data_IF_476329310303
#
_entry.id   IF_476329310303
#
_cell.length_a   1.000
_cell.length_b   1.000
_cell.length_c   1.000
_cell.angle_alpha   90.00
_cell.angle_beta   90.00
_cell.angle_gamma   90.00
#
_symmetry.space_group_name_H-M   'P 1'
#
loop_
_entity.id
_entity.type
_entity.pdbx_description
1 polymer ?
#
# COMPACT_ATOMS: atom_id res chain seq x y z
N UNK A 1 10.80 0.61 -2.32
CA UNK A 1 9.64 -1.03 -2.15
C UNK A 1 8.73 -0.85 -2.79
N UNK A 2 8.52 -2.25 -3.40
CA UNK A 2 7.13 -2.35 -4.31
C UNK A 2 6.49 -3.97 -3.25
N UNK A 3 5.25 -3.21 -2.93
CA UNK A 3 4.16 -4.71 -2.28
C UNK A 3 3.56 -4.71 -3.48
N UNK A 4 3.60 -6.09 -3.83
CA UNK A 4 3.13 -7.27 -4.29
C UNK A 4 1.80 -7.94 -3.56
N UNK A 5 0.32 -7.68 -4.04
CA UNK A 5 -0.58 -8.90 -3.97
C UNK A 5 -1.43 -9.36 -5.28
N UNK A 6 -2.20 -10.23 -4.90
CA UNK A 6 -2.94 -10.65 -6.48
C UNK A 6 -3.48 -9.21 -7.05
N UNK A 7 -4.48 -8.67 -6.12
CA UNK A 7 -5.32 -7.43 -6.90
C UNK A 7 -5.10 -6.20 -6.37
N UNK A 8 -3.96 -5.54 -5.75
CA UNK A 8 -4.10 -3.92 -5.23
C UNK A 8 -5.09 -3.91 -4.54
N UNK A 9 -6.12 -4.28 -3.85
CA UNK A 9 -6.95 -3.65 -3.18
C UNK A 9 -7.24 -3.91 -1.70
N UNK A 10 -6.47 -4.68 -0.86
CA UNK A 10 -6.31 -5.21 0.42
C UNK A 10 -4.96 -5.04 0.95
N UNK A 11 -4.58 -6.11 0.65
CA UNK A 11 -3.03 -6.43 1.38
C UNK A 11 -1.60 -5.66 0.57
N UNK A 12 -1.78 -5.62 -0.44
CA UNK A 12 -0.52 -4.52 -0.80
C UNK A 12 -0.80 -2.62 -0.24
N UNK A 13 -2.52 -2.41 -0.61
CA UNK A 13 -2.12 -0.62 -0.39
C UNK A 13 -1.90 -0.67 1.32
N UNK A 14 -2.83 -1.95 1.66
CA UNK A 14 -2.62 -1.67 3.70
C UNK A 14 -0.53 -1.57 3.75
N UNK A 15 -0.53 -2.53 3.03
CA UNK A 15 1.81 -2.57 3.60
C UNK A 15 2.32 -1.46 3.11
N UNK A 16 1.31 -0.70 1.88
CA UNK A 16 2.33 0.57 1.65
C UNK A 16 1.83 1.38 2.15
N UNK A 17 0.76 1.41 2.76
CA UNK A 17 0.31 3.00 3.61
C UNK A 17 0.94 2.76 5.26
N UNK A 18 1.24 1.36 5.60
CA UNK A 18 1.89 0.93 6.51
C UNK A 18 3.24 1.52 7.06
N UNK A 19 3.97 1.21 5.64
CA UNK A 19 5.84 1.30 5.54
C UNK A 19 5.90 2.78 5.76
N UNK A 20 4.47 3.72 5.08
CA UNK A 20 5.03 5.17 4.66
C UNK A 20 4.77 5.90 6.28
N UNK A 21 3.87 4.79 6.60
CA UNK A 21 3.79 5.87 7.88
C UNK A 21 5.25 5.50 8.87
N UNK A 22 5.53 4.31 8.73
CA UNK A 22 6.97 4.17 9.44
C UNK A 22 8.40 4.70 8.98
N UNK A 23 8.42 4.80 7.36
CA UNK A 23 9.28 5.74 7.33
C UNK A 23 9.09 7.39 7.68
N UNK A 24 7.60 7.43 7.54
CA UNK A 24 7.67 9.24 7.93
C UNK A 24 8.13 9.19 9.83
N UNK A 25 7.98 7.99 10.14
CA UNK A 25 8.08 8.40 11.75
C UNK A 25 10.14 7.87 11.56
N UNK A 26 11.00 7.24 10.96
CA UNK A 26 12.30 7.30 10.95
C UNK A 26 12.92 8.40 10.11
N UNK A 27 14.55 7.96 10.31
CA UNK A 27 15.22 9.02 9.70
C UNK A 27 15.69 8.60 7.96
N UNK A 28 14.52 7.99 7.89
CA UNK A 28 14.79 7.29 6.15
C UNK A 28 13.84 8.19 5.26
N UNK A 29 12.99 9.30 5.50
CA UNK A 29 11.69 9.57 5.32
C UNK A 29 12.39 10.16 4.58
N UNK A 30 11.93 10.22 2.76
CA UNK A 30 12.46 10.89 1.72
C UNK A 30 13.60 10.18 0.86
N UNK A 31 14.31 9.27 1.99
CA UNK A 31 15.75 8.12 1.05
C UNK A 31 14.81 6.79 0.37
N UNK A 32 13.82 6.12 1.43
CA UNK A 32 13.01 5.17 0.65
C UNK A 32 11.67 5.71 0.00
N UNK A 33 11.35 5.13 -1.27
CA UNK A 33 10.14 5.12 -1.91
C UNK A 33 9.52 4.17 -2.12
N UNK A 34 8.11 4.47 -1.54
CA UNK A 34 7.44 3.22 -1.47
C UNK A 34 6.22 3.15 -2.57
N UNK A 35 6.05 1.88 -3.75
CA UNK A 35 4.31 1.96 -3.94
C UNK A 35 3.89 0.35 -3.97
N UNK A 36 2.56 0.31 -4.60
CA UNK A 36 2.20 -1.27 -4.34
C UNK A 36 1.54 -1.35 -5.90
N UNK A 37 1.43 -2.62 -5.99
CA UNK A 37 1.01 -3.34 -7.07
C UNK A 37 0.18 -4.85 -7.06
N UNK A 38 -0.49 -5.32 -8.18
CA UNK A 38 -1.18 -5.80 -8.18
C UNK A 38 -0.79 -7.30 -9.60
N UNK A 39 -0.37 -8.30 -9.29
CA UNK A 39 0.34 -9.58 -10.30
C UNK A 39 -0.81 -9.78 -11.50
N UNK A 40 -2.76 -9.22 -11.03
CA UNK A 40 -3.30 -9.20 -12.10
C UNK A 40 -3.98 -7.24 -12.56
N UNK A 41 -4.37 -7.06 -13.53
CA UNK A 41 -5.00 -6.06 -14.08
C UNK A 41 -6.38 -5.45 -13.31
N UNK A 42 -7.21 -6.74 -12.99
CA UNK A 42 -8.89 -6.78 -13.18
C UNK A 42 -9.42 -5.58 -11.91
N UNK A 43 -8.59 -4.87 -11.20
CA UNK A 43 -8.76 -3.84 -10.04
C UNK A 43 -8.47 -2.69 -10.30
N UNK A 44 -7.14 -2.33 -11.22
CA UNK A 44 -6.63 -1.35 -11.89
C UNK A 44 -7.60 -0.35 -11.75
N UNK A 45 -7.52 0.70 -11.27
CA UNK A 45 -8.17 2.18 -10.80
C UNK A 45 -8.70 2.44 -9.81
N UNK A 46 -9.24 1.21 -9.19
CA UNK A 46 -10.22 0.92 -8.21
C UNK A 46 -9.90 1.48 -7.34
N UNK A 47 -10.39 2.13 -6.32
CA UNK A 47 -10.15 2.26 -4.61
C UNK A 47 -9.86 1.13 -3.88
N UNK A 48 -8.64 1.07 -2.58
CA UNK A 48 -8.57 0.12 -1.62
C UNK A 48 -9.54 -0.33 -1.39
N UNK A 49 -9.99 -1.71 -1.03
CA UNK A 49 -11.22 -2.19 0.31
C UNK A 49 -11.76 -1.41 1.09
N UNK A 50 -12.86 -0.75 1.25
CA UNK A 50 -13.64 -0.08 2.06
C UNK A 50 -12.97 -0.60 3.46
N UNK A 51 -13.38 -2.18 3.75
CA UNK A 51 -13.18 -2.62 5.17
C UNK A 51 -11.35 -2.57 5.55
N UNK A 52 -10.51 -2.37 4.81
CA UNK A 52 -9.06 -2.18 5.28
C UNK A 52 -8.87 -0.75 5.50
N UNK A 53 -9.18 0.16 4.85
CA UNK A 53 -9.24 1.33 5.20
C UNK A 53 -9.85 1.80 6.57
N UNK A 54 -11.32 1.41 6.80
CA UNK A 54 -11.63 1.32 8.17
C UNK A 54 -11.35 0.86 9.25
N UNK A 55 -9.80 -0.08 8.80
CA UNK A 55 -9.35 -0.74 9.51
C UNK A 55 -7.69 0.11 9.70
N UNK A 56 -7.94 0.89 9.04
CA UNK A 56 -6.68 1.73 8.60
C UNK A 56 -6.42 3.11 9.37
N UNK A 57 -7.68 3.30 9.78
CA UNK A 57 -8.13 4.77 10.22
C UNK A 57 -7.53 4.83 11.90
#
# INVERSE_FOLDING_TARGET
>A
VLFVCWGNICRSPAGENVFRHLLEESTMQGRITCDSAGTINAHAGKSPDSRMRDTLE
#
